data_IF_315613418132
#
_entry.id   IF_315613418132
#
_cell.length_a   1.000
_cell.length_b   1.000
_cell.length_c   1.000
_cell.angle_alpha   90.00
_cell.angle_beta   90.00
_cell.angle_gamma   90.00
#
_symmetry.space_group_name_H-M   'P 1'
#
loop_
_entity.id
_entity.type
_entity.pdbx_description
1 polymer ?
#
# COMPACT_ATOMS: atom_id res chain seq x y z
N UNK A 1 -21.83 28.01 14.56
CA UNK A 1 -20.62 28.03 13.99
C UNK A 1 -19.98 28.27 13.15
N UNK A 2 -20.94 28.89 12.21
CA UNK A 2 -20.50 28.94 10.85
C UNK A 2 -19.52 30.11 10.22
N UNK A 3 -18.47 30.12 10.93
CA UNK A 3 -17.61 30.90 10.79
C UNK A 3 -15.85 30.92 11.29
N UNK A 4 -15.50 29.36 11.31
CA UNK A 4 -14.43 29.23 11.46
C UNK A 4 -14.00 29.19 9.71
N UNK A 5 -13.24 30.80 9.03
CA UNK A 5 -12.74 30.85 8.09
C UNK A 5 -11.78 29.81 7.41
N UNK A 6 -11.93 29.23 6.32
CA UNK A 6 -11.56 27.74 5.62
C UNK A 6 -10.26 27.98 5.60
N UNK A 7 -9.52 29.05 5.72
CA UNK A 7 -7.81 29.65 6.06
C UNK A 7 -7.81 28.89 7.52
N UNK A 8 -8.32 29.54 8.69
CA UNK A 8 -8.38 29.16 9.94
C UNK A 8 -8.00 27.76 10.15
N UNK A 9 -9.26 26.90 9.77
CA UNK A 9 -9.53 25.83 9.88
C UNK A 9 -7.96 24.95 9.36
N UNK A 10 -7.96 25.14 7.61
CA UNK A 10 -6.71 24.84 7.23
C UNK A 10 -5.55 25.04 7.92
N UNK A 11 -5.01 26.23 8.28
CA UNK A 11 -3.79 26.41 9.31
C UNK A 11 -3.44 25.76 10.62
N UNK A 12 -5.14 25.23 11.16
CA UNK A 12 -5.36 24.67 12.49
C UNK A 12 -4.67 22.97 12.03
N UNK A 13 -5.23 22.56 10.95
CA UNK A 13 -5.38 21.05 10.70
C UNK A 13 -3.54 20.75 10.06
N UNK A 14 -3.24 21.99 10.09
CA UNK A 14 -1.52 21.42 9.34
C UNK A 14 -0.45 21.90 10.62
N UNK A 15 -1.21 22.88 11.74
CA UNK A 15 -0.68 23.08 12.94
C UNK A 15 -0.37 21.54 13.31
N UNK A 16 -1.78 20.97 14.04
CA UNK A 16 -1.59 19.67 14.28
C UNK A 16 -1.16 18.57 13.76
N UNK A 17 -1.27 18.31 12.32
CA UNK A 17 -0.03 16.86 11.57
C UNK A 17 1.14 17.93 11.60
N UNK A 18 1.59 18.69 11.48
CA UNK A 18 3.02 18.76 12.17
C UNK A 18 3.28 18.77 12.96
N UNK A 19 2.81 19.48 14.07
CA UNK A 19 3.07 18.54 15.42
C UNK A 19 2.85 17.18 15.92
N UNK A 20 1.69 16.61 15.61
CA UNK A 20 2.31 15.21 15.43
C UNK A 20 3.34 14.41 14.40
N UNK A 21 3.68 15.01 13.92
CA UNK A 21 4.91 14.78 12.51
C UNK A 21 5.98 15.12 13.42
N UNK A 22 6.49 16.41 14.07
CA UNK A 22 7.64 16.39 15.21
C UNK A 22 7.46 16.02 16.09
N UNK A 23 6.80 15.17 16.66
CA UNK A 23 6.42 14.05 17.61
C UNK A 23 6.58 12.88 17.10
N UNK A 24 6.23 12.27 16.24
CA UNK A 24 6.69 10.99 16.05
C UNK A 24 8.34 10.99 15.48
N UNK A 25 9.15 11.95 15.13
CA UNK A 25 10.16 11.90 14.27
C UNK A 25 11.26 11.64 15.66
N UNK A 26 10.82 12.96 16.74
CA UNK A 26 11.49 13.06 18.19
C UNK A 26 11.66 11.70 18.71
N UNK A 27 10.63 10.66 18.82
CA UNK A 27 10.60 9.55 19.22
C UNK A 27 10.87 8.28 19.08
N UNK A 28 11.00 8.57 17.52
CA UNK A 28 11.88 7.54 16.85
C UNK A 28 13.60 7.44 17.15
N UNK A 29 14.16 8.74 17.62
CA UNK A 29 15.46 9.22 17.92
C UNK A 29 15.60 9.20 19.82
N UNK A 30 14.75 9.27 20.69
CA UNK A 30 15.03 8.98 21.95
C UNK A 30 15.14 7.50 22.50
N UNK A 31 16.37 7.50 23.14
CA UNK A 31 16.78 6.20 23.81
C UNK A 31 15.63 6.38 24.97
N UNK A 32 15.76 7.37 25.51
CA UNK A 32 14.42 6.97 27.01
C UNK A 32 12.77 6.70 26.41
N UNK A 33 12.22 6.82 24.95
CA UNK A 33 11.10 6.22 24.81
C UNK A 33 11.54 5.11 24.26
N UNK A 34 12.80 4.71 23.63
CA UNK A 34 12.89 3.25 22.91
C UNK A 34 13.20 2.02 24.39
N UNK A 35 14.10 2.55 25.34
CA UNK A 35 14.14 2.13 26.69
C UNK A 35 12.49 1.76 27.22
N UNK A 36 11.47 2.53 27.65
CA UNK A 36 10.24 2.40 28.16
C UNK A 36 9.44 1.86 27.57
N UNK A 37 9.73 1.76 26.25
CA UNK A 37 9.09 0.53 25.44
C UNK A 37 9.08 -0.64 25.47
N UNK A 38 10.34 -1.23 25.44
CA UNK A 38 11.17 -2.05 25.67
C UNK A 38 10.96 -2.76 27.06
N UNK A 39 10.94 -2.25 27.95
CA UNK A 39 10.59 -2.69 29.62
C UNK A 39 9.67 -3.51 30.00
N UNK A 40 8.32 -3.48 29.14
CA UNK A 40 7.16 -3.89 29.38
C UNK A 40 6.91 -5.65 29.27
N UNK A 41 7.89 -6.51 28.83
CA UNK A 41 7.37 -7.72 28.71
C UNK A 41 8.66 -8.31 29.24
N UNK A 42 8.32 -9.00 30.53
CA UNK A 42 7.35 -10.37 30.99
C UNK A 42 6.83 -10.36 32.19
N UNK A 43 5.34 -11.23 32.05
CA UNK A 43 4.84 -11.85 33.06
C UNK A 43 4.84 -11.04 34.54
N UNK A 44 3.52 -10.76 34.64
CA UNK A 44 2.54 -11.06 35.52
C UNK A 44 0.63 -11.20 35.31
N UNK A 45 -0.11 -11.76 36.31
CA UNK A 45 -1.35 -12.12 35.56
C UNK A 45 -2.32 -10.96 35.57
N UNK A 46 -3.14 -11.15 34.80
CA UNK A 46 -4.57 -10.53 34.15
C UNK A 46 -5.97 -9.93 35.67
N UNK A 47 -5.34 -9.17 36.27
CA UNK A 47 -6.81 -8.33 37.11
C UNK A 47 -6.58 -6.85 37.16
N UNK A 48 -5.15 -6.62 37.70
CA UNK A 48 -5.55 -4.91 38.23
C UNK A 48 -4.75 -4.22 37.41
N UNK A 49 -4.84 -4.19 35.95
CA UNK A 49 -4.10 -3.47 35.17
C UNK A 49 -4.62 -1.95 34.48
N UNK A 50 -6.04 -1.80 35.22
CA UNK A 50 -6.94 -0.95 33.89
C UNK A 50 -7.05 -0.05 35.41
N UNK A 51 -6.49 0.26 36.29
CA UNK A 51 -7.21 1.57 37.27
C UNK A 51 -5.93 2.37 37.38
N UNK A 52 -5.17 2.28 36.68
CA UNK A 52 -4.09 3.54 36.32
C UNK A 52 -3.67 4.20 35.20
N UNK A 53 -4.21 5.20 34.72
CA UNK A 53 -3.53 5.67 33.28
C UNK A 53 -2.23 6.05 33.39
N UNK A 54 -1.77 4.84 33.22
CA UNK A 54 0.11 5.53 32.78
C UNK A 54 0.08 5.72 31.16
N UNK A 55 1.33 6.91 31.44
CA UNK A 55 1.26 7.37 29.86
C UNK A 55 2.34 6.53 29.22
N UNK A 56 1.55 5.69 28.29
CA UNK A 56 2.34 4.94 27.33
C UNK A 56 1.88 5.68 25.78
N UNK A 57 3.31 5.51 25.27
CA UNK A 57 3.80 6.41 24.16
C UNK A 57 2.66 5.83 23.24
N UNK A 58 2.45 4.62 23.17
CA UNK A 58 0.72 4.07 22.29
C UNK A 58 -0.62 5.07 22.74
N UNK A 59 -0.66 5.02 24.05
CA UNK A 59 -1.76 5.84 24.86
C UNK A 59 -1.87 7.37 24.01
N UNK A 60 -0.25 7.83 24.85
CA UNK A 60 -0.24 9.32 24.02
C UNK A 60 -0.52 9.65 22.52
N UNK A 61 0.02 8.70 21.92
CA UNK A 61 -0.16 8.49 20.14
C UNK A 61 -1.86 8.29 20.19
N UNK A 62 -1.93 7.85 20.89
CA UNK A 62 -3.96 7.45 20.83
C UNK A 62 -4.27 8.24 21.11
N UNK A 63 -4.12 9.45 22.60
CA UNK A 63 -4.57 10.88 22.62
C UNK A 63 -4.66 11.69 21.68
N UNK A 64 -3.47 11.92 20.96
CA UNK A 64 -2.87 12.99 19.89
C UNK A 64 -3.87 12.14 18.61
N UNK A 65 -3.81 11.37 18.28
CA UNK A 65 -4.46 10.39 17.46
C UNK A 65 -6.34 10.93 17.49
N UNK A 66 -6.53 10.85 18.70
CA UNK A 66 -8.32 10.98 19.06
C UNK A 66 -8.92 12.67 18.73
N UNK A 67 -7.29 13.36 19.42
CA UNK A 67 -8.12 14.55 19.43
C UNK A 67 -7.87 15.56 18.04
N UNK A 68 -6.57 14.71 17.14
CA UNK A 68 -6.98 15.20 15.58
C UNK A 68 -8.17 14.21 14.89
N UNK A 69 -8.88 12.86 15.38
CA UNK A 69 -9.95 12.59 14.93
C UNK A 69 -11.12 13.25 15.78
N UNK A 70 -11.08 13.51 16.70
CA UNK A 70 -12.29 14.42 17.19
C UNK A 70 -12.10 16.12 16.61
N UNK A 71 -11.23 16.57 15.30
CA UNK A 71 -10.97 17.52 14.96
C UNK A 71 -11.73 17.09 13.54
N UNK A 72 -11.68 15.95 13.12
CA UNK A 72 -11.25 15.60 11.78
C UNK A 72 -12.76 15.19 11.83
N UNK A 73 -13.78 14.83 13.13
CA UNK A 73 -15.48 13.82 13.26
C UNK A 73 -15.87 15.34 13.31
N UNK A 74 -15.51 16.20 14.01
CA UNK A 74 -15.98 17.94 14.32
C UNK A 74 -16.31 18.71 13.53
N UNK A 75 -15.45 18.64 12.41
CA UNK A 75 -15.52 19.11 11.16
C UNK A 75 -17.29 18.37 10.31
N UNK A 76 -17.73 19.76 10.27
CA UNK A 76 -19.69 19.23 10.06
C UNK A 76 -19.90 18.43 9.32
N UNK A 77 -19.72 17.12 9.82
CA UNK A 77 -20.80 15.94 9.22
C UNK A 77 -22.08 16.82 9.19
N UNK A 78 -22.71 17.50 8.76
CA UNK A 78 -24.03 18.15 8.50
C UNK A 78 -24.72 17.30 8.13
N UNK A 79 -25.86 17.40 8.87
CA UNK A 79 -27.19 16.34 8.02
C UNK A 79 -27.65 16.05 7.39
N UNK A 80 -27.09 16.34 6.12
CA UNK A 80 -26.66 15.74 4.64
C UNK A 80 -25.52 15.91 4.53
N UNK A 81 -24.55 14.69 3.70
CA UNK A 81 -23.07 14.61 3.56
C UNK A 81 -22.68 15.80 3.16
N UNK A 82 -22.71 17.07 3.49
CA UNK A 82 -22.20 18.76 2.70
C UNK A 82 -21.30 18.15 1.63
N UNK A 83 -21.22 18.54 0.62
CA UNK A 83 -20.96 18.46 -0.80
C UNK A 83 -19.18 19.28 -0.14
N UNK A 84 -19.12 20.22 0.79
CA UNK A 84 -18.12 21.24 1.14
C UNK A 84 -17.21 19.61 1.51
N UNK A 85 -16.96 18.95 2.67
CA UNK A 85 -16.50 18.29 3.08
C UNK A 85 -15.48 17.11 2.42
N UNK A 86 -16.53 16.55 1.61
CA UNK A 86 -15.79 16.05 0.23
C UNK A 86 -14.66 16.61 -0.72
N UNK A 87 -15.03 18.01 -0.60
CA UNK A 87 -14.54 18.61 -1.17
C UNK A 87 -13.18 19.17 -0.12
N UNK A 88 -12.93 18.98 0.76
CA UNK A 88 -11.78 19.31 1.66
C UNK A 88 -10.57 18.84 1.29
N UNK A 89 -9.29 19.04 0.17
CA UNK A 89 -8.55 18.68 -0.40
C UNK A 89 -7.63 18.64 0.54
N UNK A 90 -7.11 19.44 1.82
CA UNK A 90 -6.22 19.59 2.72
C UNK A 90 -6.88 18.15 3.68
N UNK A 91 -8.03 18.45 4.13
CA UNK A 91 -8.86 17.42 5.11
C UNK A 91 -8.38 16.16 4.58
N UNK A 92 -8.50 15.72 3.38
CA UNK A 92 -8.44 14.07 2.83
C UNK A 92 -7.12 13.84 2.85
N UNK A 93 -5.79 14.62 1.93
CA UNK A 93 -4.42 14.49 1.38
C UNK A 93 -4.13 14.33 3.07
N UNK A 94 -3.97 15.19 4.16
CA UNK A 94 -3.57 15.22 5.77
C UNK A 94 -4.35 13.54 6.10
N UNK A 95 -5.40 13.13 6.34
CA UNK A 95 -6.16 11.94 6.76
C UNK A 95 -5.41 10.90 6.11
N UNK A 96 -4.51 10.76 4.45
CA UNK A 96 -4.09 9.79 4.03
C UNK A 96 -2.73 9.92 4.38
N UNK A 97 -1.94 11.17 4.37
CA UNK A 97 -0.53 10.81 4.30
C UNK A 97 -0.46 11.02 6.14
N UNK A 98 -1.28 10.72 6.94
CA UNK A 98 -1.11 10.33 8.61
C UNK A 98 -0.80 9.05 8.43
N UNK A 99 -1.52 8.03 7.24
CA UNK A 99 -1.37 6.62 7.49
C UNK A 99 0.03 6.19 6.88
N UNK A 100 -0.11 6.57 5.42
CA UNK A 100 1.05 6.35 4.38
C UNK A 100 1.87 7.16 4.20
N UNK A 101 3.06 7.41 4.83
CA UNK A 101 4.32 8.09 4.17
C UNK A 101 4.44 8.61 2.45
N UNK A 102 4.76 9.79 2.14
CA UNK A 102 4.98 10.53 1.01
C UNK A 102 6.14 9.38 0.76
N UNK A 103 7.52 9.41 1.09
CA UNK A 103 8.18 8.80 1.00
C UNK A 103 8.21 7.42 0.57
N UNK A 104 6.98 6.30 0.95
CA UNK A 104 7.10 4.90 0.96
C UNK A 104 5.74 5.03 -1.30
N UNK A 105 5.31 6.21 -1.06
CA UNK A 105 4.62 6.20 -2.23
C UNK A 105 5.39 6.72 -3.30
N UNK A 106 6.33 7.51 -3.39
CA UNK A 106 7.88 8.27 -3.81
C UNK A 106 8.40 6.99 -4.24
N UNK A 107 8.69 5.88 -3.60
CA UNK A 107 9.71 4.63 -3.84
C UNK A 107 8.64 4.05 -4.06
N UNK A 108 7.37 3.41 -4.23
CA UNK A 108 6.75 2.37 -5.11
C UNK A 108 6.42 2.93 -6.87
N UNK A 109 6.65 4.42 -6.34
CA UNK A 109 6.34 4.72 -7.78
C UNK A 109 7.31 4.64 -8.94
N UNK A 110 9.00 4.43 -8.34
CA UNK A 110 9.71 4.21 -9.06
C UNK A 110 10.32 5.72 -9.77
N UNK A 111 9.90 6.39 -9.30
CA UNK A 111 10.29 8.06 -9.53
C UNK A 111 11.49 8.52 -9.81
N UNK A 112 12.29 8.48 -8.45
CA UNK A 112 13.13 8.86 -7.84
C UNK A 112 14.16 7.59 -7.10
N UNK A 113 14.09 5.89 -7.37
CA UNK A 113 14.74 5.28 -6.62
C UNK A 113 15.00 4.04 -7.82
N UNK A 114 16.09 3.17 -7.16
CA UNK A 114 16.49 1.96 -7.81
C UNK A 114 15.15 0.90 -7.59
N UNK A 115 15.64 0.09 -8.68
CA UNK A 115 14.28 -0.99 -8.61
C UNK A 115 14.25 -1.77 -7.05
N UNK A 116 15.77 -2.21 -6.28
CA UNK A 116 15.59 -3.25 -5.20
C UNK A 116 14.38 -1.76 -4.24
N UNK A 117 14.85 -0.47 -4.04
CA UNK A 117 14.08 0.43 -3.00
C UNK A 117 12.36 0.10 -3.61
N UNK A 118 12.20 0.36 -4.71
CA UNK A 118 10.44 -0.01 -5.52
C UNK A 118 9.93 -1.36 -4.83
N UNK A 119 10.39 -1.97 -5.11
CA UNK A 119 10.21 -3.90 -4.57
C UNK A 119 10.03 -3.78 -3.23
N UNK A 120 11.02 -3.14 -2.55
CA UNK A 120 11.17 -3.39 -1.08
C UNK A 120 9.50 -2.50 -0.50
N UNK A 121 9.58 -1.13 -0.97
CA UNK A 121 8.30 -0.33 -0.79
C UNK A 121 6.91 -1.05 -0.96
N UNK A 122 6.96 -1.40 -2.48
CA UNK A 122 5.89 -1.98 -2.88
C UNK A 122 5.30 -3.45 -1.59
N UNK A 123 6.02 -3.98 -1.35
CA UNK A 123 6.40 -5.13 -0.05
C UNK A 123 5.78 -4.99 1.07
N UNK A 124 6.23 -3.65 1.56
CA UNK A 124 5.63 -2.81 2.81
C UNK A 124 4.47 -2.43 2.64
N UNK A 125 3.77 -1.87 1.86
CA UNK A 125 3.10 -1.42 1.56
C UNK A 125 1.90 -2.45 1.39
N UNK A 126 2.13 -3.68 0.29
CA UNK A 126 1.25 -4.84 0.64
C UNK A 126 0.86 -5.59 1.60
N UNK A 127 1.78 -5.50 2.48
CA UNK A 127 1.77 -6.27 4.08
C UNK A 127 1.27 -4.90 4.98
N UNK A 128 1.20 -3.77 4.96
CA UNK A 128 0.40 -3.15 5.83
C UNK A 128 -1.03 -2.79 5.47
N UNK A 129 -1.33 -3.14 3.74
CA UNK A 129 -2.19 -3.39 3.05
C UNK A 129 -3.40 -4.56 3.69
N UNK A 130 -2.56 -5.94 3.88
CA UNK A 130 -3.08 -6.67 4.23
C UNK A 130 -3.33 -7.09 5.80
N UNK A 131 -2.48 -6.34 5.91
CA UNK A 131 -2.63 -6.78 8.09
C UNK A 131 -3.90 -5.33 8.28
N UNK A 132 -4.12 -4.21 7.89
CA UNK A 132 -4.74 -3.06 8.38
C UNK A 132 -6.00 -2.45 6.88
N UNK A 133 -6.39 -3.80 6.87
CA UNK A 133 -7.12 -3.75 5.70
C UNK A 133 -8.54 -2.62 5.56
N UNK A 134 -8.98 -2.18 6.87
CA UNK A 134 -10.06 -0.78 7.21
C UNK A 134 -9.38 -0.17 6.74
N UNK A 135 -8.04 0.55 7.17
CA UNK A 135 -7.06 1.45 7.17
C UNK A 135 -6.81 1.95 6.15
N UNK A 136 -6.33 0.84 5.21
CA UNK A 136 -6.41 0.65 3.71
C UNK A 136 -7.01 1.16 2.86
N UNK A 137 -8.33 0.46 3.24
CA UNK A 137 -9.89 1.09 2.56
C UNK A 137 -10.23 2.35 2.47
N UNK A 138 -9.95 2.82 3.80
CA UNK A 138 -10.71 4.53 4.14
C UNK A 138 -9.84 5.23 3.63
N UNK A 139 -8.26 4.90 3.60
CA UNK A 139 -6.82 5.64 2.68
C UNK A 139 -7.27 5.65 1.39
N UNK A 140 -8.03 4.77 0.32
CA UNK A 140 -9.17 4.71 -0.93
C UNK A 140 -9.40 5.66 -1.08
N UNK A 141 -10.26 5.77 -0.15
CA UNK A 141 -11.75 6.76 -0.34
C UNK A 141 -10.94 7.96 -0.58
N UNK A 142 -10.58 8.43 0.86
CA UNK A 142 -9.56 9.80 0.58
C UNK A 142 -8.81 9.88 -0.36
N UNK A 143 -8.15 9.09 -1.34
CA UNK A 143 -7.69 9.53 -2.02
C UNK A 143 -8.05 9.78 -3.30
N UNK A 144 -9.68 9.13 -3.32
CA UNK A 144 -10.43 9.41 -4.12
C UNK A 144 -10.97 11.21 -4.06
N UNK A 145 -11.42 11.25 -3.18
CA UNK A 145 -11.80 12.34 -2.79
C UNK A 145 -10.94 13.51 -3.07
N UNK A 146 -10.03 13.28 -2.73
CA UNK A 146 -9.12 14.42 -3.22
C UNK A 146 -8.94 14.34 -4.50
N UNK A 147 -8.88 12.96 -5.67
CA UNK A 147 -8.64 12.76 -6.87
C UNK A 147 -9.43 13.33 -7.70
N UNK A 148 -10.77 13.33 -7.12
CA UNK A 148 -11.97 13.81 -8.00
C UNK A 148 -12.58 15.29 -8.11
N UNK A 149 -12.05 16.14 -6.77
CA UNK A 149 -12.11 17.31 -6.55
C UNK A 149 -11.11 17.87 -7.21
N UNK A 150 -10.03 17.77 -7.41
CA UNK A 150 -8.49 18.29 -8.12
C UNK A 150 -8.91 18.25 -9.60
N UNK A 151 -9.31 16.83 -9.85
CA UNK A 151 -9.72 16.65 -11.51
C UNK A 151 -10.56 17.67 -11.87
N UNK A 152 -11.36 18.30 -11.73
CA UNK A 152 -12.20 19.19 -11.67
C UNK A 152 -12.56 20.71 -11.12
N UNK A 153 -11.31 20.72 -10.63
CA UNK A 153 -10.52 22.01 -9.63
C UNK A 153 -10.09 23.00 -11.48
N UNK A 154 -10.58 24.24 -11.61
CA UNK A 154 -9.98 24.86 -12.54
C UNK A 154 -8.58 25.53 -12.57
N UNK A 155 -8.57 25.90 -11.59
CA UNK A 155 -7.09 26.80 -10.99
C UNK A 155 -7.15 26.04 -9.40
N UNK A 156 -4.93 25.51 -10.38
CA UNK A 156 -4.65 24.79 -9.19
C UNK A 156 -4.10 26.00 -8.06
N UNK A 157 -4.55 25.87 -6.56
CA UNK A 157 -3.64 26.11 -5.27
C UNK A 157 -2.06 25.78 -5.59
N UNK A 158 -0.81 26.19 -4.90
CA UNK A 158 0.48 25.99 -4.83
C UNK A 158 0.75 24.41 -4.05
N UNK A 159 -0.38 24.29 -3.48
CA UNK A 159 -0.26 22.60 -2.67
C UNK A 159 -1.03 21.19 -3.75
N UNK A 160 -1.86 21.78 -4.18
CA UNK A 160 -2.87 20.94 -5.20
C UNK A 160 -2.24 20.00 -6.12
N UNK A 161 -1.05 20.84 -7.23
CA UNK A 161 -0.64 19.18 -8.01
C UNK A 161 0.49 18.46 -6.39
N UNK A 162 1.03 18.76 -5.66
CA UNK A 162 1.46 17.46 -4.79
C UNK A 162 0.85 17.00 -4.55
N UNK A 163 -0.59 16.71 -3.62
CA UNK A 163 -1.72 16.33 -3.63
C UNK A 163 -2.40 15.52 -4.36
N UNK A 164 -2.54 15.88 -5.22
CA UNK A 164 -3.13 15.02 -6.83
C UNK A 164 -2.24 13.92 -7.20
N UNK A 165 -0.95 14.58 -6.97
CA UNK A 165 0.49 13.34 -7.21
C UNK A 165 0.02 12.23 -6.45
N UNK A 166 -0.15 12.78 -4.83
CA UNK A 166 -0.29 12.05 -3.26
C UNK A 166 -1.13 10.78 -3.88
N UNK A 167 -2.57 11.41 -3.89
CA UNK A 167 -3.94 10.54 -4.20
C UNK A 167 -3.88 9.85 -5.90
N UNK A 168 -3.09 10.41 -6.72
CA UNK A 168 -2.61 9.40 -7.82
C UNK A 168 -1.94 7.90 -7.61
N UNK A 169 -0.69 8.40 -6.72
CA UNK A 169 -0.20 6.88 -6.27
C UNK A 169 -0.57 6.72 -5.31
N UNK A 170 -1.38 6.85 -4.44
CA UNK A 170 -1.94 5.77 -3.47
C UNK A 170 -3.13 5.41 -4.36
N UNK A 171 -3.70 5.45 -4.98
CA UNK A 171 -5.09 4.61 -5.70
C UNK A 171 -4.74 3.61 -6.53
N UNK A 172 -3.06 4.29 -7.52
CA UNK A 172 -2.36 3.43 -8.18
C UNK A 172 -1.68 1.93 -7.54
N UNK A 173 -0.95 2.01 -5.94
CA UNK A 173 -0.84 1.14 -5.37
C UNK A 173 -1.90 0.13 -4.75
N UNK A 174 -2.46 1.02 -4.61
CA UNK A 174 -3.68 -0.08 -4.29
C UNK A 174 -4.44 -0.53 -5.15
N UNK A 175 -4.43 -0.18 -6.68
CA UNK A 175 -5.06 -1.02 -7.58
C UNK A 175 -4.05 -2.41 -7.75
N UNK A 176 -2.64 -1.51 -8.22
CA UNK A 176 -1.71 -2.72 -8.48
C UNK A 176 -1.91 -3.86 -7.26
N UNK A 177 -1.63 -3.67 -5.97
CA UNK A 177 -1.08 -4.54 -4.88
C UNK A 177 -2.65 -5.25 -4.09
N UNK A 178 -3.78 -4.72 -4.42
CA UNK A 178 -4.55 -5.19 -3.68
C UNK A 178 -5.79 -5.75 -4.71
N UNK A 179 -6.06 -4.93 -5.43
CA UNK A 179 -7.17 -4.89 -6.74
C UNK A 179 -6.63 -6.13 -7.06
N UNK A 180 -5.87 -5.76 -8.23
CA UNK A 180 -5.13 -6.61 -9.25
C UNK A 180 -5.19 -8.60 -8.73
N UNK A 181 -4.69 -8.80 -7.51
CA UNK A 181 -4.64 -9.99 -6.99
C UNK A 181 -6.10 -10.53 -6.37
N UNK A 182 -6.66 -10.06 -6.04
CA UNK A 182 -8.28 -10.13 -6.17
C UNK A 182 -9.09 -10.64 -7.37
N UNK A 183 -8.66 -10.08 -8.25
CA UNK A 183 -8.89 -10.16 -9.39
C UNK A 183 -8.94 -11.61 -10.55
N UNK A 184 -7.91 -12.17 -9.66
CA UNK A 184 -7.18 -13.51 -10.17
C UNK A 184 -7.79 -14.66 -9.31
N UNK A 185 -8.53 -14.03 -8.14
CA UNK A 185 -9.44 -15.20 -7.47
C UNK A 185 -11.16 -15.74 -7.90
N UNK A 186 -11.29 -16.51 -8.14
CA UNK A 186 -12.51 -17.00 -8.74
C UNK A 186 -13.95 -16.60 -8.24
N UNK A 187 -13.96 -15.51 -7.39
CA UNK A 187 -14.79 -15.63 -5.98
C UNK A 187 -15.56 -13.73 -6.10
N UNK A 188 -15.33 -13.79 -7.34
CA UNK A 188 -15.65 -11.73 -7.75
C UNK A 188 -17.45 -12.00 -7.43
N UNK A 189 -18.16 -10.92 -6.75
CA UNK A 189 -19.37 -10.97 -6.29
C UNK A 189 -19.33 -9.97 -7.32
N UNK A 190 -20.53 -10.10 -8.12
CA UNK A 190 -21.16 -9.43 -9.17
C UNK A 190 -21.40 -7.82 -8.72
N UNK A 191 -21.39 -7.61 -7.18
CA UNK A 191 -21.42 -6.27 -6.75
C UNK A 191 -20.16 -5.31 -7.56
N UNK A 192 -20.63 -4.18 -7.96
CA UNK A 192 -19.84 -2.44 -8.30
C UNK A 192 -19.85 -1.90 -7.44
N UNK A 193 -18.89 -1.03 -6.84
CA UNK A 193 -19.23 0.06 -5.56
C UNK A 193 -18.31 1.09 -6.40
N UNK A 194 -19.28 2.35 -6.34
CA UNK A 194 -18.54 3.27 -6.45
C UNK A 194 -18.09 4.31 -5.31
N UNK A 195 -16.48 4.52 -5.85
CA UNK A 195 -15.91 4.74 -4.55
C UNK A 195 -16.70 6.50 -4.28
N UNK A 196 -17.31 7.27 -4.79
CA UNK A 196 -17.55 8.06 -4.28
C UNK A 196 -18.66 8.18 -3.38
N UNK A 197 -19.86 6.80 -3.77
CA UNK A 197 -21.16 7.19 -3.09
C UNK A 197 -21.11 6.61 -1.74
N UNK A 198 -21.04 7.76 -1.01
CA UNK A 198 -20.73 7.85 0.65
C UNK A 198 -21.80 6.56 1.14
N UNK A 199 -22.52 6.03 1.10
CA UNK A 199 -23.08 4.57 1.51
C UNK A 199 -22.45 3.61 1.02
N UNK A 200 -22.39 3.19 -0.05
CA UNK A 200 -21.67 1.84 -0.64
C UNK A 200 -20.05 2.23 -0.29
N UNK A 201 -19.44 2.95 -0.13
CA UNK A 201 -17.95 3.12 0.13
C UNK A 201 -17.82 2.86 1.70
N UNK A 202 -18.96 3.31 2.61
CA UNK A 202 -18.75 2.90 4.10
C UNK A 202 -18.56 1.43 4.53
N UNK A 203 -20.06 0.92 3.90
CA UNK A 203 -20.31 -0.53 4.32
C UNK A 203 -18.85 -1.20 3.29
N UNK A 204 -18.77 -0.82 2.36
CA UNK A 204 -17.19 -2.01 1.65
C UNK A 204 -15.89 -1.39 2.78
N UNK A 205 -15.93 -0.14 2.87
CA UNK A 205 -14.68 0.50 4.37
C UNK A 205 -15.08 -1.20 5.29
N UNK A 206 -15.78 -1.48 5.90
CA UNK A 206 -16.12 -1.97 7.02
C UNK A 206 -16.11 -3.67 6.75
N UNK A 207 -16.74 -3.74 5.54
CA UNK A 207 -17.14 -5.16 5.35
C UNK A 207 -16.30 -6.26 4.97
N UNK A 208 -15.37 -5.89 3.28
CA UNK A 208 -14.34 -6.58 3.05
C UNK A 208 -13.87 -6.46 1.64
N UNK A 209 -13.10 -7.55 1.08
CA UNK A 209 -12.83 -7.46 -0.23
C UNK A 209 -13.95 -8.60 -1.05
N UNK A 210 -13.82 -8.64 -2.47
CA UNK A 210 -14.42 -9.44 -3.27
C UNK A 210 -15.39 -8.30 -3.87
N UNK A 211 -15.28 -7.15 -3.97
CA UNK A 211 -16.42 -5.57 -4.82
C UNK A 211 -15.38 -5.16 -5.54
N UNK A 212 -16.04 -5.24 -7.03
CA UNK A 212 -15.57 -4.29 -8.12
C UNK A 212 -15.11 -2.97 -8.00
N UNK A 213 -14.49 -2.42 -7.97
CA UNK A 213 -14.49 -0.94 -7.46
C UNK A 213 -14.01 0.35 -8.59
N UNK A 214 -15.05 1.46 -8.91
CA UNK A 214 -15.57 1.89 -9.89
C UNK A 214 -14.81 3.17 -9.58
N UNK A 215 -14.17 3.86 -10.27
CA UNK A 215 -13.62 5.44 -10.38
C UNK A 215 -14.35 6.03 -11.16
N UNK A 216 -14.70 7.45 -10.75
CA UNK A 216 -15.45 8.02 -11.56
C UNK A 216 -14.64 8.86 -12.53
N UNK A 217 -14.33 8.40 -14.28
CA UNK A 217 -13.58 8.84 -15.25
C UNK A 217 -12.78 7.84 -15.36
N UNK A 218 -11.87 7.16 -14.39
CA UNK A 218 -11.15 5.61 -15.09
C UNK A 218 -12.09 4.63 -15.35
N UNK A 219 -12.98 4.45 -15.00
CA UNK A 219 -13.60 3.11 -14.71
C UNK A 219 -13.48 2.00 -13.84
N UNK A 220 -13.97 0.62 -14.14
CA UNK A 220 -13.61 -0.21 -12.71
C UNK A 220 -12.14 -0.23 -12.75
N UNK A 221 -11.37 -0.34 -11.32
CA UNK A 221 -10.41 -0.62 -11.54
C UNK A 221 -9.85 -2.33 -11.45
N UNK A 222 -8.76 -2.71 -12.18
CA UNK A 222 -8.46 -3.80 -12.35
C UNK A 222 -7.32 -4.47 -12.91
N UNK A 223 -6.07 -3.71 -11.77
CA UNK A 223 -5.05 -3.93 -11.64
C UNK A 223 -4.23 -2.75 -13.12
N UNK A 224 -3.29 -3.37 -13.60
CA UNK A 224 -2.44 -3.17 -14.53
C UNK A 224 -3.70 -2.38 -16.06
N UNK A 225 -4.61 -2.24 -16.21
CA UNK A 225 -5.43 -1.79 -17.23
C UNK A 225 -5.78 -0.76 -16.74
N UNK A 226 -6.83 -0.34 -15.59
CA UNK A 226 -6.64 0.87 -14.60
C UNK A 226 -5.91 1.89 -14.33
N UNK A 227 -4.82 1.02 -14.08
CA UNK A 227 -3.60 2.02 -13.85
C UNK A 227 -2.89 2.72 -14.73
N UNK A 228 -2.43 2.00 -16.13
CA UNK A 228 -2.65 2.93 -17.30
C UNK A 228 -3.75 3.82 -17.66
N UNK A 229 -4.72 3.48 -17.47
CA UNK A 229 -5.51 4.80 -17.73
C UNK A 229 -5.76 5.95 -16.78
N UNK A 230 -5.88 5.63 -15.63
CA UNK A 230 -5.24 6.39 -14.64
C UNK A 230 -4.05 7.36 -14.70
N UNK A 231 -2.78 6.78 -14.67
CA UNK A 231 -1.79 7.57 -15.27
C UNK A 231 -1.96 8.47 -16.34
N UNK A 232 -2.62 7.91 -17.34
CA UNK A 232 -2.59 8.69 -18.99
C UNK A 232 -3.50 10.26 -18.15
N UNK A 233 -4.49 9.48 -17.71
CA UNK A 233 -5.58 10.61 -17.49
C UNK A 233 -4.69 11.54 -16.64
N UNK A 234 -3.85 11.28 -15.25
CA UNK A 234 -3.17 12.23 -14.11
C UNK A 234 -2.03 13.33 -15.06
N UNK A 235 -1.39 12.41 -16.42
CA UNK A 235 -0.20 13.11 -17.02
C UNK A 235 -1.51 14.07 -17.76
N UNK A 236 -2.54 13.78 -18.23
CA UNK A 236 -2.97 14.80 -19.39
C UNK A 236 -3.86 15.83 -19.06
N UNK A 237 -4.32 15.72 -17.75
CA UNK A 237 -4.35 16.47 -16.72
C UNK A 237 -3.57 17.60 -16.36
N UNK A 238 -2.69 17.29 -16.11
CA UNK A 238 -1.50 18.19 -15.51
C UNK A 238 -0.80 18.72 -16.82
N UNK A 239 -0.76 18.13 -17.69
CA UNK A 239 -0.16 18.93 -18.94
C UNK A 239 -0.83 20.04 -19.61
N UNK A 240 -2.19 20.04 -18.90
CA UNK A 240 -3.58 20.85 -19.68
C UNK A 240 -3.67 22.13 -18.32
N UNK A 241 -2.97 22.04 -17.43
CA UNK A 241 -3.37 23.18 -16.27
C UNK A 241 -2.17 24.38 -16.27
N UNK A 242 -2.91 25.42 -16.69
CA UNK A 242 -2.32 26.96 -16.77
C UNK A 242 -1.78 27.22 -15.41
N UNK A 243 -2.60 27.28 -14.38
CA UNK A 243 -1.92 27.06 -12.63
C UNK A 243 -0.70 26.58 -12.79
N UNK A 244 0.08 27.17 -12.42
CA UNK A 244 1.82 26.43 -11.98
C UNK A 244 2.23 25.62 -13.40
N UNK A 245 1.79 26.20 -14.37
CA UNK A 245 1.93 25.50 -15.32
C UNK A 245 3.32 24.49 -15.77
N UNK A 246 4.92 25.48 -15.17
CA UNK A 246 6.52 25.07 -14.85
C UNK A 246 6.02 23.41 -14.51
N UNK A 247 5.91 23.53 -13.01
CA UNK A 247 5.85 22.14 -12.06
C UNK A 247 4.17 21.15 -12.77
N UNK A 248 3.45 21.71 -13.26
CA UNK A 248 2.62 20.63 -13.86
C UNK A 248 2.77 20.09 -15.13
N UNK A 249 3.81 20.66 -15.92
CA UNK A 249 4.47 20.40 -16.99
C UNK A 249 5.51 19.55 -16.45
N UNK A 250 6.20 19.81 -15.60
CA UNK A 250 7.40 18.80 -14.93
C UNK A 250 6.52 17.44 -14.45
N UNK A 251 5.43 17.59 -13.52
CA UNK A 251 5.13 16.30 -13.56
C UNK A 251 4.29 15.58 -14.26
N UNK A 252 3.92 16.43 -14.96
CA UNK A 252 3.03 15.63 -16.51
C UNK A 252 3.91 14.53 -16.97
N UNK A 253 5.38 15.26 -17.16
CA UNK A 253 6.66 14.10 -18.00
C UNK A 253 7.22 13.12 -16.99
N UNK A 254 7.05 13.45 -15.68
CA UNK A 254 7.31 12.79 -14.79
C UNK A 254 6.09 11.14 -14.67
N UNK A 255 5.21 11.65 -15.10
CA UNK A 255 3.85 10.60 -14.92
C UNK A 255 4.25 10.09 -16.86
N UNK A 256 4.59 10.80 -17.56
CA UNK A 256 4.81 10.02 -18.85
C UNK A 256 5.79 8.70 -18.94
N UNK A 257 6.76 9.04 -17.79
CA UNK A 257 7.75 8.03 -17.86
C UNK A 257 6.99 6.64 -17.12
N UNK A 258 6.06 6.81 -15.83
CA UNK A 258 5.35 5.80 -15.58
C UNK A 258 5.03 5.46 -16.50
N UNK A 259 3.64 6.23 -16.84
CA UNK A 259 2.88 5.82 -18.08
C UNK A 259 3.84 4.65 -19.36
N UNK A 260 5.15 5.27 -19.88
CA UNK A 260 6.22 4.22 -20.73
C UNK A 260 6.60 3.11 -19.92
N UNK A 261 6.30 2.77 -18.38
CA UNK A 261 6.73 1.95 -18.09
C UNK A 261 6.12 0.76 -17.80
N UNK A 262 4.69 1.38 -17.83
CA UNK A 262 3.60 0.44 -18.04
C UNK A 262 3.14 -0.24 -18.50
N UNK A 263 3.12 0.38 -20.45
CA UNK A 263 3.02 -0.10 -21.64
C UNK A 263 3.76 -0.95 -21.93
N UNK A 264 4.75 -1.10 -21.44
CA UNK A 264 5.83 -2.26 -22.24
C UNK A 264 5.68 -3.62 -21.27
N UNK A 265 5.39 -4.21 -22.48
CA UNK A 265 4.95 -5.73 -22.12
C UNK A 265 5.98 -6.50 -21.41
N UNK A 266 5.80 -6.60 -19.41
CA UNK A 266 6.54 -6.95 -18.75
C UNK A 266 6.69 -8.54 -19.43
N UNK A 267 7.53 -8.65 -19.85
CA UNK A 267 7.98 -10.27 -20.02
C UNK A 267 8.98 -10.80 -18.37
N UNK A 268 7.86 -11.21 -18.15
CA UNK A 268 8.08 -11.93 -16.40
C UNK A 268 9.80 -12.36 -16.15
N UNK A 269 9.15 -12.30 -14.91
CA UNK A 269 9.87 -13.18 -14.03
C UNK A 269 8.95 -13.42 -12.97
N UNK A 270 7.72 -13.90 -13.32
CA UNK A 270 7.18 -14.90 -12.43
C UNK A 270 7.76 -16.09 -11.94
N UNK A 271 8.59 -16.10 -11.16
CA UNK A 271 10.01 -16.85 -11.05
C UNK A 271 10.81 -16.72 -9.69
N UNK A 272 9.66 -16.13 -8.70
CA UNK A 272 10.28 -16.55 -7.09
C UNK A 272 9.17 -17.38 -6.45
N UNK A 273 7.77 -17.29 -6.97
CA UNK A 273 6.70 -17.76 -6.36
C UNK A 273 6.72 -19.35 -6.42
N UNK A 274 7.74 -20.01 -5.85
CA UNK A 274 7.75 -21.66 -5.27
C UNK A 274 8.52 -22.20 -5.03
N UNK A 275 8.95 -22.11 -3.63
CA UNK A 275 10.62 -22.65 -3.30
C UNK A 275 10.14 -23.04 -1.76
N UNK A 276 8.68 -24.23 -1.41
CA UNK A 276 8.25 -24.54 -0.47
C UNK A 276 8.56 -26.15 -1.21
N UNK A 277 9.64 -26.93 -0.64
CA UNK A 277 9.43 -28.17 -0.63
C UNK A 277 9.05 -28.43 0.79
N UNK A 278 7.24 -28.60 0.44
CA UNK A 278 6.61 -29.62 1.66
C UNK A 278 7.13 -30.96 1.38
N UNK A 279 7.61 -31.54 2.11
CA UNK A 279 8.07 -32.53 2.00
C UNK A 279 8.98 -33.73 2.81
N UNK A 280 8.83 -33.49 4.13
CA UNK A 280 9.00 -34.29 4.71
C UNK A 280 9.15 -35.66 4.92
N UNK A 281 9.97 -36.73 4.50
CA UNK A 281 9.39 -37.94 4.96
C UNK A 281 10.53 -38.57 6.37
N UNK A 282 9.46 -38.39 7.15
CA UNK A 282 9.96 -38.99 8.68
C UNK A 282 9.51 -40.98 8.38
N UNK A 283 10.84 -41.44 8.05
CA UNK A 283 11.05 -43.01 8.07
C UNK A 283 11.96 -44.00 7.81
N UNK A 284 12.87 -44.36 8.72
CA UNK A 284 13.96 -45.08 9.14
C UNK A 284 13.14 -46.51 8.72
N UNK A 285 13.99 -47.22 7.53
CA UNK A 285 13.84 -48.99 7.49
C UNK A 285 14.70 -49.30 8.39
N UNK A 286 14.72 -49.63 9.97
CA UNK A 286 15.46 -50.72 10.15
C UNK A 286 14.90 -52.29 9.60
N UNK A 287 16.25 -52.64 9.33
CA UNK A 287 15.74 -54.09 8.37
C UNK A 287 17.32 -54.49 7.88
N UNK A 288 18.19 -55.42 8.43
CA UNK A 288 19.10 -55.91 7.74
C UNK A 288 18.52 -57.37 6.92
N UNK A 289 18.62 -57.90 5.64
CA UNK A 289 19.17 -59.13 6.10
C UNK A 289 20.99 -59.62 5.84
N UNK A 290 21.24 -60.57 6.25
CA UNK A 290 22.26 -61.13 6.11
C UNK A 290 22.20 -62.20 4.96
N UNK A 291 23.63 -62.12 4.15
CA UNK A 291 23.71 -63.32 3.54
C UNK A 291 24.92 -63.07 2.20
N UNK A 292 26.34 -63.75 2.76
CA UNK A 292 26.88 -64.25 1.77
C UNK A 292 26.51 -65.06 0.73
N UNK A 293 27.24 -65.57 -0.21
CA UNK A 293 28.31 -66.21 -0.28
C UNK A 293 29.20 -66.15 -1.00
N UNK A 294 30.38 -66.66 -0.72
CA UNK A 294 31.85 -66.37 -2.01
C UNK A 294 31.09 -66.78 -2.99
N UNK A 295 32.27 -66.32 -4.03
CA UNK A 295 32.85 -67.54 -5.39
C UNK A 295 33.33 -66.51 -6.46
N UNK A 296 34.85 -66.48 -6.39
CA UNK A 296 35.37 -65.92 -7.45
C UNK A 296 36.02 -67.20 -8.30
N UNK A 297 36.17 -67.59 -9.28
CA UNK A 297 37.37 -68.48 -9.96
C UNK A 297 37.96 -67.30 -10.99
N UNK A 298 39.09 -67.25 -10.66
CA UNK A 298 40.22 -67.50 -11.94
C UNK A 298 40.01 -68.07 -13.05
N UNK A 299 40.17 -67.64 -14.19
CA UNK A 299 40.08 -68.34 -15.62
C UNK A 299 41.01 -67.72 -16.74
N UNK A 300 42.41 -68.22 -16.82
CA UNK A 300 43.53 -67.91 -17.58
C UNK A 300 42.70 -68.13 -19.06
N UNK A 301 43.50 -67.47 -20.06
CA UNK A 301 44.14 -68.00 -21.61
C UNK A 301 43.35 -68.19 -22.64
N UNK A 302 43.20 -67.91 -23.83
CA UNK A 302 44.10 -67.19 -24.79
C UNK A 302 43.73 -67.76 -26.43
N UNK A 303 44.02 -66.48 -27.47
CA UNK A 303 43.57 -67.34 -28.50
C UNK A 303 43.66 -65.47 -29.09
N UNK A 304 44.74 -65.58 -30.37
CA UNK A 304 45.07 -64.91 -31.40
C UNK A 304 44.11 -64.74 -32.12
N UNK A 305 43.76 -63.67 -33.19
CA UNK A 305 43.85 -63.33 -34.70
C UNK A 305 44.24 -62.36 -34.86
N UNK A 306 45.09 -62.70 -36.19
CA UNK A 306 45.62 -61.29 -36.79
C UNK A 306 44.51 -60.75 -38.24
N UNK A 307 44.74 -59.40 -38.88
CA UNK A 307 44.50 -59.39 -39.82
C UNK A 307 43.39 -58.42 -40.07
N UNK A 308 44.02 -56.72 -40.83
CA UNK A 308 43.49 -56.48 -41.87
C UNK A 308 42.49 -55.98 -42.62
N UNK A 309 42.13 -54.73 -42.33
CA UNK A 309 41.96 -53.52 -44.02
C UNK A 309 41.08 -53.95 -44.86
N UNK A 310 39.63 -52.89 -44.25
CA UNK A 310 38.66 -52.24 -45.38
C UNK A 310 38.22 -51.34 -44.67
#
# INVERSE_FOLDING_TARGET
MAGMDSYRRNLYMLSLYSEERLFLDKMSYSSIWKSSLSSQVPGLPVQEQWAHITSNPSALRAMMFQSMDEVFTAIPISAKPDYIAARDVIHHALSLLRLVSLHMLESFSGWQGNDAAVHMSANNLKHWMENDAPSARKCLWHAVCVYSTLKSKEKFACHDPLFFLISFFYIWAFDTLVVAPEMETPEASATEVRLLNTREIQIWIAEGPNTRLNLVGVGSLTGKASSLRLATEVSQIFSKRKSWAGLCRGLASAVDRIVSKLTIPQGIPQGILQGVPRGAPQGVPRGMPQGAPQGAPQGSRQGTSDDQVA
#
